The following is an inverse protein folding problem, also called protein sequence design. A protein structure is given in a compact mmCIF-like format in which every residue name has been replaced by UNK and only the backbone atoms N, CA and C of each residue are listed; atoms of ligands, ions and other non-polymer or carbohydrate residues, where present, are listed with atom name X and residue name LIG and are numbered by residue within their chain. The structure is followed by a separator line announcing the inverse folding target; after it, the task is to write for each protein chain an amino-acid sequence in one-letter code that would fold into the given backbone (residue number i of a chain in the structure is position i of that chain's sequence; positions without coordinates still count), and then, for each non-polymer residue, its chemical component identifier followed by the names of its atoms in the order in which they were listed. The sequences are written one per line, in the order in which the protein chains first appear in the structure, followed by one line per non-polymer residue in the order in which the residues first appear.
data_IF_212853014698
#
_entry.id   IF_212853014698
#
_cell.length_a   1.000
_cell.length_b   1.000
_cell.length_c   1.000
_cell.angle_alpha   90.00
_cell.angle_beta   90.00
_cell.angle_gamma   90.00
#
_symmetry.space_group_name_H-M   'P 1'
#
loop_
_entity.id
_entity.type
_entity.pdbx_description
1 polymer ?
#
# COMPACT_ATOMS: atom_id res chain seq x y z
N UNK A 1 -7.00 0.23 -15.59
CA UNK A 1 -6.11 0.42 -14.90
C UNK A 1 -5.02 0.24 -15.13
N UNK A 2 -3.80 0.98 -15.01
CA UNK A 2 -2.27 0.43 -14.83
C UNK A 2 -2.14 -0.86 -13.69
N UNK A 3 -1.19 -1.88 -14.37
CA UNK A 3 -0.90 -2.66 -13.37
C UNK A 3 0.05 -2.28 -12.10
N UNK A 4 -0.05 -2.80 -11.35
CA UNK A 4 0.95 -2.74 -10.32
C UNK A 4 1.08 -3.92 -9.00
N UNK A 5 2.57 -4.02 -8.51
CA UNK A 5 2.16 -5.27 -7.80
C UNK A 5 1.43 -5.54 -6.66
N UNK A 6 1.33 -4.77 -6.03
CA UNK A 6 0.63 -4.25 -4.37
C UNK A 6 -0.53 -4.09 -5.11
N UNK A 7 -1.37 -3.96 -6.09
CA UNK A 7 -2.93 -3.76 -6.13
C UNK A 7 -3.25 -4.79 -6.74
N UNK A 8 -4.78 -5.84 -6.19
CA UNK A 8 -5.27 -6.77 -7.10
C UNK A 8 -6.00 -6.06 -8.07
N UNK A 9 -6.06 -7.09 -9.05
CA UNK A 9 -7.17 -6.63 -10.36
C UNK A 9 -8.11 -7.71 -10.36
N UNK A 10 -9.21 -7.02 -10.47
CA UNK A 10 -10.52 -7.78 -10.02
C UNK A 10 -11.04 -8.18 -11.65
N UNK A 11 -10.33 -9.34 -12.17
CA UNK A 11 -10.62 -9.52 -13.63
C UNK A 11 -12.21 -9.52 -14.24
N UNK A 12 -12.85 -10.24 -13.69
CA UNK A 12 -14.17 -10.84 -13.57
C UNK A 12 -14.98 -9.56 -12.98
N UNK A 13 -14.80 -8.34 -12.62
CA UNK A 13 -15.32 -7.19 -12.30
C UNK A 13 -15.77 -7.18 -10.56
N UNK A 14 -16.08 -6.32 -10.30
CA UNK A 14 -16.22 -6.22 -8.62
C UNK A 14 -17.84 -6.32 -8.36
N UNK A 15 -18.51 -6.85 -9.01
CA UNK A 15 -20.32 -6.76 -9.23
C UNK A 15 -20.31 -8.36 -9.18
N UNK A 16 -19.32 -9.07 -9.34
CA UNK A 16 -19.63 -10.68 -9.26
C UNK A 16 -19.59 -11.14 -7.88
N UNK A 17 -18.82 -10.10 -6.70
CA UNK A 17 -18.32 -10.99 -5.57
C UNK A 17 -19.24 -10.95 -4.66
N UNK A 18 -19.16 -12.28 -3.78
CA UNK A 18 -20.48 -12.91 -3.33
C UNK A 18 -20.22 -12.72 -1.74
N UNK A 19 -19.06 -12.43 -1.58
CA UNK A 19 -18.27 -12.01 -0.50
C UNK A 19 -17.01 -11.68 -0.11
N UNK A 20 -17.20 -9.97 0.33
CA UNK A 20 -16.09 -9.39 0.16
C UNK A 20 -15.24 -9.28 1.92
N UNK A 21 -14.11 -9.99 1.21
CA UNK A 21 -12.95 -10.17 2.48
C UNK A 21 -12.25 -8.70 3.18
N UNK A 22 -11.41 -8.28 4.27
CA UNK A 22 -11.02 -7.03 4.70
C UNK A 22 -9.93 -6.58 3.71
N UNK A 23 -9.20 -7.88 3.18
CA UNK A 23 -8.33 -7.19 1.96
C UNK A 23 -8.87 -6.96 0.64
N UNK A 24 -9.91 -7.58 0.02
CA UNK A 24 -10.36 -7.04 -0.91
C UNK A 24 -11.29 -5.60 -0.91
N UNK A 25 -11.67 -5.02 0.47
CA UNK A 25 -12.31 -4.21 0.81
C UNK A 25 -10.76 -2.98 0.84
N UNK A 26 -9.72 -3.15 1.51
CA UNK A 26 -8.75 -2.58 1.50
C UNK A 26 -8.27 -2.28 0.03
N UNK A 27 -8.15 -3.47 -1.11
CA UNK A 27 -7.78 -3.03 -2.86
C UNK A 27 -8.63 -2.40 -3.61
N UNK A 28 -9.58 -2.47 -2.94
CA UNK A 28 -10.99 -1.64 -3.80
C UNK A 28 -10.66 0.05 -3.18
N UNK A 29 -10.35 -0.27 -2.24
CA UNK A 29 -10.46 1.67 -1.50
C UNK A 29 -9.59 2.41 -2.16
N UNK A 30 -8.28 2.06 -2.18
CA UNK A 30 -7.10 2.34 -3.14
C UNK A 30 -7.59 2.87 -4.47
N UNK A 31 -8.64 2.62 -5.24
CA UNK A 31 -8.32 3.03 -6.42
C UNK A 31 -9.68 3.79 -6.52
N UNK A 32 -10.95 3.74 -5.60
CA UNK A 32 -11.78 4.63 -5.62
C UNK A 32 -12.10 6.17 -6.30
N UNK A 33 -11.16 6.63 -5.39
CA UNK A 33 -11.63 8.28 -5.76
C UNK A 33 -11.04 8.38 -7.01
N UNK A 34 -9.69 8.07 -7.98
CA UNK A 34 -10.00 8.25 -9.00
C UNK A 34 -10.74 7.36 -9.88
N UNK A 35 -11.64 6.12 -10.21
CA UNK A 35 -12.15 6.22 -10.88
C UNK A 35 -13.65 6.60 -10.31
N UNK A 36 -14.27 7.22 -9.49
CA UNK A 36 -15.43 7.62 -9.21
C UNK A 36 -15.34 9.25 -9.58
N UNK A 37 -14.24 9.69 -9.97
CA UNK A 37 -13.73 11.49 -10.02
C UNK A 37 -14.87 11.23 -11.70
N UNK A 38 -15.34 12.27 -11.71
CA UNK A 38 -16.10 12.63 -13.28
C UNK A 38 -17.41 11.93 -13.50
N UNK A 39 -17.53 10.22 -12.73
CA UNK A 39 -18.49 9.57 -12.58
C UNK A 39 -19.59 9.77 -11.40
N UNK A 40 -19.39 10.38 -10.47
CA UNK A 40 -20.66 11.04 -9.10
C UNK A 40 -20.36 12.45 -9.11
N UNK A 41 -21.54 13.03 -8.26
CA UNK A 41 -21.68 14.26 -8.39
C UNK A 41 -20.13 14.22 -7.11
N UNK A 42 -20.06 15.79 -7.51
CA UNK A 42 -18.86 16.35 -6.38
C UNK A 42 -19.08 15.88 -4.76
N UNK A 43 -20.03 16.56 -4.66
CA UNK A 43 -20.76 16.55 -2.85
C UNK A 43 -20.47 14.76 -2.52
N UNK A 44 -20.55 13.85 -3.74
CA UNK A 44 -20.72 12.11 -2.74
C UNK A 44 -19.39 12.49 -3.52
N UNK A 45 -18.44 12.47 -4.13
CA UNK A 45 -17.01 12.14 -4.03
C UNK A 45 -16.19 12.81 -2.86
N UNK A 46 -16.57 13.70 -2.32
CA UNK A 46 -16.42 14.58 -1.51
C UNK A 46 -16.30 13.87 0.15
N UNK A 47 -17.82 13.04 0.00
CA UNK A 47 -18.00 12.33 1.31
C UNK A 47 -17.74 11.57 1.33
N UNK A 48 -16.62 10.50 -0.21
CA UNK A 48 -16.41 9.63 -0.11
C UNK A 48 -14.52 9.76 0.03
N UNK A 49 -14.11 10.80 -0.02
CA UNK A 49 -13.03 10.96 0.35
C UNK A 49 -12.46 11.62 1.52
N UNK A 50 -13.81 11.84 2.37
CA UNK A 50 -13.64 12.22 3.69
C UNK A 50 -13.91 11.31 4.63
N UNK A 51 -14.27 9.93 4.04
CA UNK A 51 -13.91 8.51 4.83
C UNK A 51 -12.73 8.14 4.91
N UNK A 52 -12.01 8.33 3.42
CA UNK A 52 -11.04 7.37 2.96
C UNK A 52 -10.14 8.20 3.58
N UNK A 53 -9.87 9.64 4.02
CA UNK A 53 -9.08 10.83 4.85
C UNK A 53 -8.65 10.22 6.27
N UNK A 54 -10.45 9.97 6.89
CA UNK A 54 -10.71 9.43 8.28
C UNK A 54 -9.86 7.96 8.66
N UNK A 55 -9.98 7.55 7.55
CA UNK A 55 -9.55 5.97 7.58
C UNK A 55 -7.76 6.00 7.75
N UNK A 56 -7.22 6.47 6.97
CA UNK A 56 -6.04 6.83 6.62
C UNK A 56 -5.27 7.27 7.79
N UNK A 57 -5.99 8.52 8.43
CA UNK A 57 -5.28 8.94 9.36
C UNK A 57 -5.94 8.11 10.67
N UNK A 58 -7.17 7.37 10.43
CA UNK A 58 -6.91 6.47 11.92
C UNK A 58 -6.14 5.10 11.92
N UNK A 59 -5.50 4.81 11.10
CA UNK A 59 -4.33 4.21 10.48
C UNK A 59 -2.84 4.40 10.66
N UNK A 60 -2.57 5.21 11.27
CA UNK A 60 -1.07 6.40 11.72
C UNK A 60 -0.83 5.43 12.80
N UNK A 61 0.62 4.55 12.71
CA UNK A 61 1.12 4.14 13.72
C UNK A 61 1.52 4.95 14.65
N UNK A 62 1.75 6.30 14.63
CA UNK A 62 1.91 7.20 15.17
C UNK A 62 1.08 8.92 15.09
N UNK A 63 0.45 9.00 16.26
CA UNK A 63 -0.48 10.26 16.47
C UNK A 63 0.38 11.23 17.01
N UNK A 64 0.03 12.34 16.54
CA UNK A 64 0.16 14.25 16.90
C UNK A 64 -1.08 14.84 16.90
N UNK A 65 -0.85 16.02 17.90
CA UNK A 65 -2.31 16.47 18.23
C UNK A 65 -2.68 17.33 16.54
N UNK A 66 -1.59 17.41 15.46
CA UNK A 66 -2.09 18.31 14.32
C UNK A 66 -2.77 16.57 13.53
N UNK A 67 -2.29 15.73 13.74
CA UNK A 67 -2.99 14.70 12.66
C UNK A 67 -4.53 14.10 13.26
N UNK A 68 -4.26 14.48 14.39
CA UNK A 68 -5.64 13.96 15.30
C UNK A 68 -6.84 15.00 14.90
N UNK A 69 -6.21 16.62 14.67
CA UNK A 69 -7.00 17.95 14.62
C UNK A 69 -7.55 17.33 12.99
N UNK A 70 -6.72 16.74 12.00
CA UNK A 70 -7.11 16.17 10.74
C UNK A 70 -7.67 15.16 10.29
N UNK A 71 -8.15 14.21 11.76
CA UNK A 71 -8.95 13.24 11.96
C UNK A 71 -10.39 13.73 11.81
N UNK A 72 -10.41 14.73 12.60
CA UNK A 72 -11.38 15.07 13.36
C UNK A 72 -12.14 16.62 12.38
N UNK A 73 -11.25 16.99 11.79
CA UNK A 73 -11.73 17.74 10.47
C UNK A 73 -12.20 16.99 9.49
N UNK A 74 -11.49 15.33 8.97
CA UNK A 74 -12.16 14.93 8.16
C UNK A 74 -13.45 14.40 8.25
N UNK A 75 -14.02 13.92 9.98
CA UNK A 75 -15.05 13.17 10.46
C UNK A 75 -16.02 14.44 9.80
N UNK A 76 -15.53 15.96 10.30
CA UNK A 76 -16.36 16.75 10.19
C UNK A 76 -16.67 17.45 8.53
N UNK A 77 -16.06 16.97 7.82
CA UNK A 77 -16.24 17.07 6.46
C UNK A 77 -17.22 15.82 5.98
N UNK A 78 -16.90 14.95 6.57
CA UNK A 78 -18.21 13.59 6.19
C UNK A 78 -19.63 14.36 6.68
N UNK A 79 -19.65 14.21 7.89
CA UNK A 79 -20.90 14.95 8.27
C UNK A 79 -21.80 15.99 7.66
N UNK A 80 -21.10 16.97 6.85
CA UNK A 80 -21.38 18.26 5.95
C UNK A 80 -21.74 17.93 4.71
N UNK A 81 -21.19 16.74 4.39
CA UNK A 81 -21.43 16.52 2.91
C UNK A 81 -23.01 14.83 2.97
N UNK A 82 -22.61 14.07 4.02
CA UNK A 82 -23.11 13.00 3.85
C UNK A 82 -24.68 12.73 3.37
N UNK A 83 -25.67 14.03 3.14
CA UNK A 83 -27.07 14.08 3.07
C UNK A 83 -27.24 13.53 1.69
N UNK A 84 -25.85 14.23 0.80
CA UNK A 84 -26.10 13.54 -0.44
C UNK A 84 -26.74 12.38 -0.39
N UNK A 85 -25.89 11.52 0.47
CA UNK A 85 -26.64 9.95 -0.04
C UNK A 85 -28.17 9.61 0.47
N UNK A 86 -28.57 10.26 1.20
CA UNK A 86 -30.30 10.36 1.55
C UNK A 86 -30.79 11.13 0.09
N UNK A 87 -29.99 11.95 -0.22
CA UNK A 87 -30.75 12.80 -1.26
C UNK A 87 -30.90 12.03 -2.24
N UNK A 88 -30.09 11.17 -2.94
CA UNK A 88 -30.03 10.53 -4.09
C UNK A 88 -31.28 8.70 -3.08
N UNK A 89 -31.54 8.99 -2.33
CA UNK A 89 -32.56 7.70 -2.07
C UNK A 89 -31.48 6.57 -2.03
N UNK A 90 -30.44 6.28 -1.85
CA UNK A 90 -29.55 5.27 -1.57
C UNK A 90 -29.78 4.64 -0.42
N UNK A 91 -29.83 5.71 0.95
CA UNK A 91 -30.07 5.43 2.26
C UNK A 91 -31.17 6.12 2.85
N UNK A 92 -31.66 5.84 4.27
CA UNK A 92 -32.87 6.76 4.82
C UNK A 92 -31.87 7.66 5.56
N UNK A 93 -30.62 6.86 6.28
CA UNK A 93 -30.07 7.54 7.79
C UNK A 93 -28.86 7.05 7.91
N UNK A 94 -27.88 8.00 8.83
CA UNK A 94 -26.59 7.25 8.59
C UNK A 94 -26.34 6.83 10.72
N UNK A 95 -27.23 6.42 11.00
CA UNK A 95 -27.39 5.45 11.91
C UNK A 95 -26.62 4.07 12.51
N UNK A 96 -25.70 4.46 12.00
CA UNK A 96 -24.73 3.30 12.01
C UNK A 96 -23.51 2.88 12.91
N UNK A 97 -23.68 1.81 13.55
CA UNK A 97 -22.40 2.51 14.72
C UNK A 97 -21.08 2.43 14.57
N UNK A 98 -20.94 1.65 13.22
CA UNK A 98 -19.09 2.24 12.91
C UNK A 98 -18.87 3.62 12.68
N UNK A 99 -20.19 4.59 12.22
CA UNK A 99 -19.69 5.68 11.94
C UNK A 99 -20.39 6.47 13.13
N UNK A 100 -20.97 6.05 14.14
CA UNK A 100 -21.11 6.71 15.63
C UNK A 100 -19.76 6.41 16.09
N UNK A 101 -18.41 5.24 15.76
CA UNK A 101 -17.71 4.94 16.95
C UNK A 101 -16.76 5.62 16.63
N UNK A 102 -17.32 6.60 15.13
CA UNK A 102 -15.84 7.55 14.44
C UNK A 102 -15.58 8.59 15.41
N UNK A 103 -16.83 8.77 15.89
CA UNK A 103 -16.89 10.02 16.68
C UNK A 103 -15.53 10.00 17.63
N UNK A 104 -15.47 9.04 18.36
CA UNK A 104 -14.65 8.76 19.75
C UNK A 104 -13.62 8.48 19.39
N UNK A 105 -12.92 8.33 18.36
CA UNK A 105 -11.60 7.67 17.89
C UNK A 105 -10.42 8.79 18.55
N UNK A 106 -10.95 10.06 18.21
CA UNK A 106 -9.67 11.03 18.50
C UNK A 106 -9.60 10.73 20.44
N UNK A 107 -10.56 10.62 21.18
CA UNK A 107 -10.43 10.95 22.64
C UNK A 107 -9.69 9.16 22.94
N UNK A 108 -10.54 7.99 22.44
CA UNK A 108 -9.52 6.82 22.47
C UNK A 108 -8.51 6.81 22.11
N UNK A 109 -7.57 7.12 21.09
CA UNK A 109 -6.42 7.42 20.22
C UNK A 109 -5.74 7.96 21.46
N UNK A 110 -5.90 8.81 22.38
CA UNK A 110 -5.49 9.91 23.17
C UNK A 110 -5.42 9.09 24.45
N UNK A 111 -6.74 8.39 24.76
CA UNK A 111 -6.77 7.29 26.38
C UNK A 111 -5.60 6.36 25.80
N UNK A 112 -5.80 5.80 24.75
CA UNK A 112 -5.04 4.30 24.84
C UNK A 112 -4.48 3.85 23.70
N UNK A 113 -3.50 4.96 22.80
CA UNK A 113 -2.82 5.20 21.81
C UNK A 113 -3.73 4.63 20.90
N UNK A 114 -2.09 4.43 19.54
CA UNK A 114 -2.77 4.46 18.40
C UNK A 114 -3.76 2.63 18.18
N UNK A 115 -4.84 3.15 16.66
CA UNK A 115 -5.38 1.99 16.89
C UNK A 115 -4.70 0.52 16.05
N UNK A 116 -3.29 0.60 16.15
CA UNK A 116 -2.89 -0.77 15.58
C UNK A 116 -2.46 -1.72 16.42
N UNK A 117 -2.70 -1.30 17.39
CA UNK A 117 -2.83 -2.39 18.65
C UNK A 117 -3.84 -3.22 19.14
N UNK A 118 -4.48 -2.83 18.55
CA UNK A 118 -6.38 -3.33 19.23
C UNK A 118 -7.00 -3.82 17.87
N UNK A 119 -6.60 -4.00 16.93
CA UNK A 119 -7.17 -4.57 15.84
C UNK A 119 -7.42 -6.07 15.82
N UNK A 120 -8.16 -6.67 15.30
CA UNK A 120 -8.38 -8.25 15.69
C UNK A 120 -7.82 -9.36 14.63
N UNK A 121 -7.15 -8.16 13.75
CA UNK A 121 -6.36 -9.18 12.65
C UNK A 121 -5.25 -10.44 13.00
N UNK A 122 -4.75 -9.91 14.42
CA UNK A 122 -3.95 -10.95 15.13
C UNK A 122 -4.31 -12.18 15.81
N UNK A 123 -5.46 -12.14 16.34
CA UNK A 123 -6.34 -12.71 16.86
C UNK A 123 -7.21 -14.05 16.11
N UNK A 124 -7.70 -13.47 14.48
CA UNK A 124 -8.14 -14.14 13.56
C UNK A 124 -6.97 -14.95 13.24
N UNK A 125 -6.02 -14.38 13.01
CA UNK A 125 -4.40 -15.02 12.38
C UNK A 125 -4.51 -16.30 13.48
N UNK A 126 -4.39 -15.76 14.57
CA UNK A 126 -4.20 -17.30 15.35
C UNK A 126 -5.12 -17.60 15.90
N UNK A 127 -6.57 -18.17 14.86
CA UNK A 127 -7.34 -18.80 15.45
C UNK A 127 -7.10 -19.93 14.01
N UNK A 128 -6.29 -19.50 13.23
CA UNK A 128 -6.07 -20.60 11.82
C UNK A 128 -5.16 -21.31 12.46
N UNK A 129 -3.90 -20.96 13.59
CA UNK A 129 -2.72 -21.67 13.97
C UNK A 129 -3.39 -22.85 14.71
N UNK A 130 -4.10 -21.53 16.04
CA UNK A 130 -4.23 -22.42 17.29
C UNK A 130 -5.57 -23.28 17.25
N UNK A 131 -6.44 -22.75 16.77
CA UNK A 131 -8.14 -23.67 16.44
C UNK A 131 -8.31 -24.44 15.24
N UNK A 132 -7.91 -24.02 13.46
CA UNK A 132 -8.37 -24.97 12.74
C UNK A 132 -7.22 -25.71 12.46
N UNK A 133 -5.74 -25.50 12.48
CA UNK A 133 -4.75 -26.56 12.76
C UNK A 133 -5.13 -27.60 13.70
N UNK A 134 -5.15 -27.59 15.19
CA UNK A 134 -5.59 -28.31 15.60
C UNK A 134 -6.83 -28.94 15.53
N UNK A 135 -8.06 -28.41 15.07
CA UNK A 135 -9.00 -29.58 15.25
C UNK A 135 -8.94 -30.08 14.11
N UNK A 136 -8.24 -29.81 12.70
CA UNK A 136 -7.76 -30.72 11.66
C UNK A 136 -6.29 -32.15 12.19
N UNK A 137 -5.81 -31.44 13.20
CA UNK A 137 -5.31 -32.57 13.68
C UNK A 137 -6.06 -33.98 15.08
N UNK A 138 -7.02 -33.22 14.83
CA UNK A 138 -7.78 -33.98 16.08
C UNK A 138 -8.91 -35.45 14.98
N UNK A 139 -8.99 -36.25 15.75
CA UNK A 139 -10.18 -37.14 15.07
C UNK A 139 -11.83 -36.53 15.10
N UNK A 140 -11.81 -35.43 15.41
CA UNK A 140 -13.25 -34.36 15.48
C UNK A 140 -13.87 -34.96 16.21
N UNK A 141 -13.86 -35.71 17.26
CA UNK A 141 -14.58 -36.18 18.42
C UNK A 141 -14.31 -35.97 20.04
N UNK A 142 -14.35 -35.18 20.59
CA UNK A 142 -14.19 -35.23 22.01
C UNK A 142 -13.15 -34.05 21.85
N UNK A 143 -12.95 -33.13 20.46
CA UNK A 143 -11.39 -32.74 19.80
C UNK A 143 -11.48 -31.56 21.25
N UNK A 144 -12.14 -30.99 22.22
CA UNK A 144 -11.01 -30.15 23.00
C UNK A 144 -9.73 -30.74 23.76
N UNK A 145 -10.29 -31.94 24.40
CA UNK A 145 -8.71 -32.35 25.10
C UNK A 145 -7.60 -32.49 24.42
N UNK A 146 -8.17 -33.33 22.61
CA UNK A 146 -7.31 -33.46 21.88
C UNK A 146 -6.31 -32.35 21.13
N UNK A 147 -7.45 -30.82 20.87
CA UNK A 147 -7.19 -29.80 20.64
C UNK A 147 -5.29 -29.19 21.75
N UNK A 148 -5.85 -29.55 23.06
CA UNK A 148 -5.23 -29.18 23.78
C UNK A 148 -4.12 -29.55 24.21
N UNK A 149 -3.73 -30.80 23.94
CA UNK A 149 -2.49 -31.80 23.76
C UNK A 149 -2.06 -31.45 22.46
N UNK A 150 -2.51 -31.58 21.40
CA UNK A 150 -2.03 -30.83 20.31
C UNK A 150 -1.09 -29.66 20.51
N UNK A 151 -2.15 -28.42 20.97
CA UNK A 151 -1.01 -27.21 20.90
C UNK A 151 0.00 -27.35 22.10
N UNK A 152 -0.09 -27.80 23.18
CA UNK A 152 1.14 -28.25 24.54
C UNK A 152 2.00 -29.18 24.07
N UNK A 153 1.98 -30.05 22.79
CA UNK A 153 3.36 -30.53 22.16
C UNK A 153 4.00 -29.51 21.94
N UNK A 154 3.14 -28.96 20.48
CA UNK A 154 3.72 -27.50 19.34
C UNK A 154 4.50 -26.62 20.38
N UNK A 155 3.95 -26.07 21.62
CA UNK A 155 4.64 -25.14 22.34
C UNK A 155 5.73 -25.90 23.34
N UNK A 156 6.03 -27.21 23.56
CA UNK A 156 7.02 -27.69 24.04
C UNK A 156 8.56 -27.80 22.78
N UNK A 157 7.96 -27.92 21.71
CA UNK A 157 8.54 -28.08 20.66
C UNK A 157 9.06 -26.81 20.43
N UNK A 158 8.22 -25.69 20.51
CA UNK A 158 8.76 -24.42 20.01
C UNK A 158 9.66 -24.19 21.06
N UNK A 159 9.61 -24.20 22.73
CA UNK A 159 10.78 -24.02 23.90
C UNK A 159 12.21 -24.56 23.17
N UNK A 160 11.64 -25.82 23.11
CA UNK A 160 12.85 -26.53 22.72
C UNK A 160 13.68 -26.07 21.78
N UNK A 161 13.43 -26.12 20.72
CA UNK A 161 13.77 -25.38 19.59
C UNK A 161 14.62 -23.53 20.09
N UNK A 162 14.02 -22.75 20.64
CA UNK A 162 14.60 -21.76 21.18
C UNK A 162 15.44 -22.01 22.20
N UNK A 163 15.37 -22.92 22.88
CA UNK A 163 16.52 -23.52 24.06
C UNK A 163 18.01 -24.03 23.09
N UNK A 164 17.49 -24.85 22.07
CA UNK A 164 18.40 -25.20 21.33
C UNK A 164 19.53 -24.14 20.13
N UNK A 165 18.44 -23.03 20.06
CA UNK A 165 19.11 -21.96 19.42
C UNK A 165 20.14 -21.01 20.65
N UNK A 166 19.46 -20.81 21.48
CA UNK A 166 20.38 -20.38 22.47
C UNK A 166 21.60 -21.10 22.99
N UNK A 167 21.36 -22.69 23.13
CA UNK A 167 22.70 -23.36 23.94
C UNK A 167 23.81 -23.69 22.63
N UNK A 168 23.84 -23.82 21.46
CA UNK A 168 24.56 -24.67 20.39
C UNK A 168 24.34 -23.54 19.17
N UNK A 169 25.29 -22.72 19.14
CA UNK A 169 25.35 -21.72 18.21
C UNK A 169 25.31 -22.05 16.71
N UNK A 170 26.05 -23.31 16.56
CA UNK A 170 26.30 -23.94 15.18
C UNK A 170 24.19 -24.08 14.71
N UNK A 171 23.74 -24.43 15.44
CA UNK A 171 22.13 -24.90 15.39
C UNK A 171 21.36 -23.62 14.73
N UNK A 172 21.98 -22.80 15.37
CA UNK A 172 21.07 -21.15 15.32
C UNK A 172 21.69 -20.95 13.52
N UNK A 173 22.75 -20.85 13.41
CA UNK A 173 23.14 -21.09 11.43
C UNK A 173 22.64 -21.51 10.90
N UNK A 174 22.68 -23.00 11.04
CA UNK A 174 21.72 -23.80 10.17
C UNK A 174 20.44 -23.60 10.23
N UNK A 175 19.67 -23.12 10.93
CA UNK A 175 17.92 -22.53 11.45
C UNK A 175 18.25 -21.90 10.50
N UNK A 176 19.17 -20.52 10.63
CA UNK A 176 19.17 -19.33 10.03
C UNK A 176 19.08 -19.46 8.03
N UNK A 177 19.97 -20.24 7.50
CA UNK A 177 19.86 -20.58 6.37
C UNK A 177 19.02 -21.53 5.47
N UNK A 178 18.38 -21.74 6.02
CA UNK A 178 17.23 -22.81 6.07
C UNK A 178 16.08 -21.95 5.58
N UNK A 179 15.57 -20.87 6.39
CA UNK A 179 14.64 -19.71 6.42
C UNK A 179 14.46 -18.79 5.31
N UNK A 180 15.47 -18.70 5.04
CA UNK A 180 15.66 -17.37 3.74
C UNK A 180 14.73 -18.03 2.32
N UNK A 181 13.58 -19.39 2.16
CA UNK A 181 12.86 -19.61 1.15
C UNK A 181 12.07 -19.46 0.99
N UNK A 182 10.89 -19.60 2.41
CA UNK A 182 9.70 -19.32 2.86
C UNK A 182 9.34 -18.93 4.06
N UNK A 183 8.64 -17.25 3.73
CA UNK A 183 8.17 -16.46 5.17
C UNK A 183 7.01 -17.53 5.40
N UNK A 184 7.00 -18.00 6.65
CA UNK A 184 6.24 -18.20 7.37
C UNK A 184 5.92 -17.57 8.79
N UNK A 185 4.62 -16.63 9.05
CA UNK A 185 4.89 -15.81 10.38
C UNK A 185 4.60 -16.50 11.43
N UNK A 186 5.80 -16.00 11.97
CA UNK A 186 6.10 -16.52 13.31
C UNK A 186 5.54 -15.51 14.32
N UNK A 187 4.14 -15.87 15.09
CA UNK A 187 3.76 -14.95 15.85
C UNK A 187 4.40 -15.00 17.22
N UNK A 188 4.68 -14.07 18.00
CA UNK A 188 5.23 -13.50 19.32
C UNK A 188 4.14 -13.63 20.00
N UNK A 189 4.07 -14.56 21.08
CA UNK A 189 3.06 -14.62 21.93
C UNK A 189 3.70 -14.01 23.22
N UNK A 190 3.22 -13.17 23.62
CA UNK A 190 3.92 -12.00 25.07
C UNK A 190 3.62 -13.13 26.45
N UNK A 191 5.08 -13.57 26.97
CA UNK A 191 4.60 -13.30 28.67
C UNK A 191 6.00 -12.79 28.85
N UNK A 192 5.92 -11.52 29.81
CA UNK A 192 6.25 -11.06 30.84
C UNK A 192 6.60 -11.91 32.06
N UNK A 193 7.78 -12.85 31.64
CA UNK A 193 8.23 -13.30 32.98
C UNK A 193 9.47 -12.21 33.53
N UNK A 194 9.32 -11.90 35.01
CA UNK A 194 9.50 -10.89 35.86
C UNK A 194 11.06 -11.02 35.55
N UNK A 195 11.55 -11.92 35.68
CA UNK A 195 13.25 -12.49 34.77
C UNK A 195 13.50 -13.31 33.65
N UNK A 196 13.40 -13.17 32.34
CA UNK A 196 13.73 -14.38 31.88
C UNK A 196 15.22 -14.55 32.00
N UNK A 197 15.93 -15.64 31.58
CA UNK A 197 17.30 -15.78 32.06
C UNK A 197 17.51 -15.70 30.78
N UNK A 198 17.11 -15.57 29.60
CA UNK A 198 17.18 -15.32 27.78
C UNK A 198 17.23 -13.91 27.68
N UNK A 199 18.24 -13.43 27.38
CA UNK A 199 18.36 -11.86 27.04
C UNK A 199 17.01 -11.49 26.14
N UNK A 200 16.18 -10.67 26.10
CA UNK A 200 15.24 -9.62 25.57
C UNK A 200 15.77 -9.66 24.00
N UNK A 201 15.49 -10.21 23.14
CA UNK A 201 15.64 -10.50 21.90
C UNK A 201 15.16 -8.77 21.22
N UNK A 202 16.37 -7.83 20.61
CA UNK A 202 15.94 -6.70 20.41
C UNK A 202 14.74 -7.01 18.85
N UNK A 203 13.39 -6.76 19.01
CA UNK A 203 12.43 -6.25 18.26
C UNK A 203 12.69 -5.31 17.33
N UNK A 204 13.64 -5.16 16.49
CA UNK A 204 13.17 -4.19 15.00
C UNK A 204 11.62 -3.57 14.82
N UNK A 205 10.77 -3.12 15.88
CA UNK A 205 9.00 -2.66 15.74
C UNK A 205 9.11 -1.98 14.57
N UNK A 206 9.85 -1.61 13.45
CA UNK A 206 9.80 -1.31 12.30
C UNK A 206 9.93 -2.61 11.11
N UNK A 207 8.62 -3.45 9.99
CA UNK A 207 9.27 -4.16 8.81
C UNK A 207 9.83 -3.07 7.89
N UNK A 208 10.83 -3.29 8.05
CA UNK A 208 11.89 -2.61 6.51
C UNK A 208 11.06 -2.90 5.70
N UNK A 209 10.33 -1.98 5.50
CA UNK A 209 9.46 -1.60 4.25
C UNK A 209 10.53 -1.48 2.49
N UNK A 210 9.96 -2.84 2.27
CA UNK A 210 11.32 -3.10 0.83
C UNK A 210 10.49 -3.23 -0.32
N UNK A 211 10.41 -1.66 -0.58
CA UNK A 211 9.79 -1.49 -2.15
C UNK A 211 10.46 -2.46 -3.36
N UNK A 212 9.95 -2.72 -4.51
CA UNK A 212 10.30 -3.16 -5.34
C UNK A 212 10.32 -2.86 -6.82
N UNK A 213 10.86 -2.23 -7.52
CA UNK A 213 10.53 -1.84 -8.93
C UNK A 213 10.76 -2.59 -9.83
N UNK A 214 9.62 -2.99 -10.89
CA UNK A 214 10.19 -3.43 -12.11
C UNK A 214 10.37 -3.08 -13.40
N UNK A 215 11.36 -3.64 -14.41
CA UNK A 215 11.51 -2.52 -15.57
C UNK A 215 11.60 -4.04 -16.37
N UNK A 216 10.70 -4.84 -16.93
CA UNK A 216 10.67 -6.16 -17.62
C UNK A 216 10.12 -5.82 -18.96
N UNK A 217 10.62 -6.19 -20.14
CA UNK A 217 9.98 -6.09 -21.56
C UNK A 217 8.92 -7.48 -21.06
N UNK A 218 8.55 -7.16 -22.36
CA UNK A 218 7.65 -8.93 -22.72
C UNK A 218 8.35 -9.78 -23.28
N UNK A 219 8.39 -11.00 -22.12
CA UNK A 219 9.59 -12.10 -22.94
C UNK A 219 8.75 -12.67 -24.28
N UNK A 220 9.21 -13.06 -25.32
CA UNK A 220 8.83 -13.84 -26.40
C UNK A 220 8.48 -15.30 -25.97
N UNK A 221 7.30 -15.46 -25.29
CA UNK A 221 6.96 -16.57 -24.91
C UNK A 221 5.66 -16.86 -25.16
N UNK A 222 5.15 -18.37 -25.19
CA UNK A 222 3.50 -18.72 -25.52
C UNK A 222 2.72 -18.39 -24.38
N UNK A 223 3.17 -18.09 -23.46
CA UNK A 223 2.17 -17.57 -22.05
C UNK A 223 2.92 -16.18 -22.16
N UNK A 224 2.39 -15.43 -22.75
CA UNK A 224 2.37 -13.51 -22.75
C UNK A 224 2.21 -13.27 -21.61
N UNK A 225 3.04 -13.10 -20.14
CA UNK A 225 3.28 -12.07 -19.65
C UNK A 225 3.33 -10.87 -20.40
N UNK A 226 2.47 -9.69 -20.03
CA UNK A 226 2.56 -8.41 -20.83
C UNK A 226 4.29 -7.69 -20.04
N UNK A 227 4.55 -6.44 -21.11
CA UNK A 227 5.78 -6.25 -20.47
C UNK A 227 5.20 -5.19 -18.80
N UNK A 228 6.03 -5.48 -18.09
CA UNK A 228 6.11 -5.20 -16.54
C UNK A 228 6.54 -3.43 -16.51
N UNK A 229 6.56 -2.65 -15.85
CA UNK A 229 7.21 -1.25 -16.03
C UNK A 229 6.45 -0.32 -14.91
N UNK A 230 7.08 -0.25 -14.03
CA UNK A 230 6.71 0.72 -12.92
C UNK A 230 6.50 2.06 -13.21
N UNK A 231 6.23 2.61 -12.49
CA UNK A 231 5.92 3.89 -12.13
C UNK A 231 6.57 4.26 -10.71
N UNK A 232 7.27 5.65 -10.58
CA UNK A 232 8.16 5.81 -9.74
C UNK A 232 8.01 6.92 -9.23
N UNK A 233 8.48 7.77 -7.92
CA UNK A 233 8.70 9.58 -7.66
C UNK A 233 10.05 9.32 -7.23
N UNK A 234 10.32 10.37 -7.87
CA UNK A 234 12.08 10.61 -8.10
C UNK A 234 12.48 12.04 -7.79
N UNK A 235 13.49 12.60 -6.47
CA UNK A 235 13.79 13.18 -6.10
C UNK A 235 14.41 14.28 -7.06
N UNK A 236 13.43 15.54 -6.58
CA UNK A 236 14.29 16.92 -7.74
C UNK A 236 15.60 17.29 -6.91
N UNK A 237 16.68 16.54 -7.00
CA UNK A 237 18.09 17.56 -6.50
C UNK A 237 18.26 18.67 -7.11
N UNK A 238 18.77 19.55 -6.09
CA UNK A 238 18.81 20.50 -6.82
C UNK A 238 20.89 20.41 -6.49
N UNK A 239 21.47 21.16 -7.71
CA UNK A 239 22.97 21.00 -7.59
C UNK A 239 23.78 21.30 -6.64
N UNK A 240 24.36 20.23 -5.78
CA UNK A 240 25.10 20.48 -4.58
C UNK A 240 23.85 20.10 -3.08
N UNK A 241 22.77 19.58 -3.41
CA UNK A 241 22.18 19.06 -2.24
C UNK A 241 22.44 17.49 -1.94
N UNK A 242 22.36 16.95 -1.09
CA UNK A 242 22.15 15.56 -0.25
C UNK A 242 21.66 14.63 -0.78
N UNK A 243 21.71 13.76 -1.34
CA UNK A 243 20.68 12.83 -1.71
C UNK A 243 19.50 12.02 -0.74
N UNK A 244 20.28 12.48 0.57
CA UNK A 244 19.58 11.34 1.56
C UNK A 244 18.75 12.70 2.46
N UNK A 245 18.40 13.33 1.98
CA UNK A 245 17.59 14.62 2.69
C UNK A 245 16.28 14.28 2.37
N UNK A 246 15.33 13.85 3.77
CA UNK A 246 13.95 13.51 3.83
C UNK A 246 13.12 14.64 3.22
N UNK A 247 12.59 14.40 1.76
CA UNK A 247 11.90 15.32 1.47
C UNK A 247 10.09 14.63 1.33
N UNK A 248 9.61 15.95 1.17
CA UNK A 248 7.91 15.44 1.38
C UNK A 248 7.28 16.44 0.66
N UNK A 249 6.20 16.27 0.15
CA UNK A 249 5.73 16.63 -1.12
C UNK A 249 5.51 16.61 -1.86
N UNK A 250 4.39 16.73 -3.36
CA UNK A 250 4.78 16.79 -4.63
C UNK A 250 5.77 18.14 -5.04
N UNK A 251 6.26 19.11 -4.24
CA UNK A 251 7.27 20.06 -4.82
C UNK A 251 8.32 19.91 -4.94
N UNK A 252 9.16 18.82 -4.28
CA UNK A 252 10.18 17.95 -4.08
C UNK A 252 10.67 16.82 -4.61
N UNK A 253 9.64 16.28 -5.26
CA UNK A 253 9.26 15.39 -6.44
C UNK A 253 8.85 15.09 -7.76
N UNK A 254 9.19 14.21 -8.75
CA UNK A 254 8.69 14.38 -9.99
C UNK A 254 8.23 12.78 -10.24
N UNK A 255 7.62 12.74 -11.48
CA UNK A 255 7.31 11.43 -11.49
C UNK A 255 8.00 10.91 -13.20
N UNK A 256 8.14 9.30 -12.84
CA UNK A 256 8.75 8.76 -13.82
C UNK A 256 8.04 6.90 -13.88
N UNK A 257 8.59 7.01 -15.36
CA UNK A 257 7.94 5.53 -15.54
C UNK A 257 9.11 4.73 -15.99
N UNK A 258 9.96 3.46 -15.07
CA UNK A 258 11.10 3.08 -15.53
C UNK A 258 11.21 2.26 -16.67
N UNK A 259 11.91 2.51 -17.28
CA UNK A 259 12.36 1.25 -18.79
C UNK A 259 13.52 0.40 -18.80
N UNK A 260 14.47 0.90 -17.64
CA UNK A 260 15.42 -0.11 -17.38
C UNK A 260 16.29 0.91 -16.48
N UNK A 261 16.64 -0.83 -15.83
CA UNK A 261 17.74 -0.63 -15.02
C UNK A 261 18.93 -1.62 -15.01
N UNK A 262 20.05 -0.47 -14.64
CA UNK A 262 21.50 -1.50 -15.50
C UNK A 262 22.36 -0.65 -14.53
N UNK A 263 23.50 -1.21 -14.58
CA UNK A 263 24.83 -0.28 -14.01
C UNK A 263 26.04 -0.39 -15.35
N UNK A 264 26.67 0.65 -15.34
CA UNK A 264 27.43 0.74 -16.70
C UNK A 264 29.05 -0.10 -16.27
N UNK A 265 29.69 -0.25 -17.19
CA UNK A 265 31.12 -0.83 -17.04
C UNK A 265 32.21 0.16 -15.77
N UNK A 266 32.88 -0.55 -15.36
CA UNK A 266 34.03 0.08 -14.52
C UNK A 266 34.53 1.48 -15.10
N UNK A 267 34.92 1.27 -16.24
CA UNK A 267 35.23 1.99 -16.83
C UNK A 267 34.73 3.48 -16.56
N UNK A 268 33.15 3.37 -16.71
CA UNK A 268 32.57 4.98 -16.64
C UNK A 268 33.00 5.43 -15.29
N UNK A 269 32.96 4.89 -14.05
CA UNK A 269 33.58 5.30 -13.00
C UNK A 269 32.12 5.72 -12.46
N UNK A 270 31.17 5.08 -12.32
CA UNK A 270 30.02 5.64 -12.10
C UNK A 270 29.89 4.27 -11.14
N UNK A 271 30.06 4.60 -9.82
CA UNK A 271 29.65 3.36 -9.04
C UNK A 271 27.74 2.72 -8.95
N UNK A 272 27.21 3.97 -8.87
CA UNK A 272 25.72 3.69 -8.24
C UNK A 272 24.74 3.13 -9.56
N UNK A 273 24.00 2.41 -9.39
CA UNK A 273 23.07 2.04 -10.26
C UNK A 273 22.67 2.78 -11.05
N UNK A 274 21.70 2.96 -12.44
CA UNK A 274 21.23 3.82 -13.07
C UNK A 274 19.98 3.70 -13.73
N UNK A 275 18.96 4.19 -14.23
CA UNK A 275 17.62 4.12 -14.21
C UNK A 275 17.04 4.69 -15.25
N UNK A 276 17.37 4.17 -16.30
CA UNK A 276 16.03 5.14 -17.99
C UNK A 276 14.92 5.16 -17.50
N UNK A 277 14.71 6.62 -17.94
CA UNK A 277 12.82 6.62 -17.11
C UNK A 277 12.75 7.52 -18.45
N UNK A 278 11.08 7.36 -18.62
CA UNK A 278 9.94 8.17 -19.07
C UNK A 278 9.11 8.90 -18.27
N UNK A 279 9.47 10.55 -18.16
CA UNK A 279 8.67 11.31 -17.64
C UNK A 279 7.34 12.17 -17.62
N UNK A 280 6.64 12.50 -16.47
CA UNK A 280 5.45 13.01 -16.31
C UNK A 280 5.63 14.38 -15.92
N UNK A 281 5.09 15.46 -16.73
CA UNK A 281 4.68 16.38 -16.51
C UNK A 281 3.96 16.86 -15.40
N UNK A 282 3.99 17.88 -14.04
CA UNK A 282 3.32 17.94 -12.80
C UNK A 282 4.00 17.99 -11.90
N UNK A 283 3.33 18.33 -10.72
CA UNK A 283 2.01 18.40 -10.10
C UNK A 283 1.15 19.38 -11.01
N UNK A 284 -0.13 19.32 -11.60
CA UNK A 284 -0.49 20.76 -11.83
C UNK A 284 -1.15 21.05 -10.46
N UNK A 285 -0.72 22.54 -9.73
CA UNK A 285 -1.65 23.34 -8.88
C UNK A 285 -3.03 23.51 -9.14
N UNK A 286 -3.60 23.35 -10.53
CA UNK A 286 -4.93 24.11 -10.59
C UNK A 286 -5.55 22.59 -10.52
N UNK A 287 -5.29 21.17 -10.15
CA UNK A 287 -6.33 20.41 -10.55
C UNK A 287 -6.62 20.09 -9.59
N UNK A 288 -8.49 20.09 -9.38
CA UNK A 288 -9.26 19.97 -7.99
C UNK A 288 -9.46 18.78 -6.95
N UNK A 289 -8.28 17.75 -7.76
CA UNK A 289 -8.16 16.47 -6.61
C UNK A 289 -6.62 16.75 -5.92
N UNK A 290 -6.16 18.12 -6.04
CA UNK A 290 -5.26 18.64 -5.52
C UNK A 290 -5.65 18.58 -3.67
N UNK A 291 -6.32 19.15 -3.36
CA UNK A 291 -6.87 19.36 -2.14
C UNK A 291 -7.54 18.31 -1.58
N UNK A 292 -6.93 17.31 -2.04
CA UNK A 292 -7.27 15.44 -1.75
C UNK A 292 -6.44 14.87 -1.60
N UNK A 293 -5.06 15.30 -2.00
CA UNK A 293 -3.66 14.54 -2.52
C UNK A 293 -3.51 13.57 -2.98
N UNK A 294 -4.31 13.86 -4.28
CA UNK A 294 -4.07 13.17 -5.32
C UNK A 294 -4.10 14.56 -6.70
N UNK A 295 -2.89 14.23 -7.01
CA UNK A 295 -2.07 15.08 -7.98
C UNK A 295 -2.04 14.99 -9.79
N UNK A 296 -2.51 15.80 -10.43
CA UNK A 296 -2.78 15.95 -11.87
C UNK A 296 -1.53 15.54 -12.71
N UNK A 297 -1.27 14.64 -13.20
CA UNK A 297 0.05 14.39 -13.99
C UNK A 297 -0.07 14.11 -15.64
N UNK A 298 0.79 14.44 -16.28
CA UNK A 298 0.53 14.24 -17.95
C UNK A 298 1.97 13.93 -18.68
N UNK A 299 1.41 13.26 -19.12
CA UNK A 299 2.98 12.23 -20.24
C UNK A 299 3.70 13.19 -20.25
N UNK A 300 5.05 13.58 -20.34
CA UNK A 300 5.61 14.64 -21.57
C UNK A 300 6.09 14.02 -22.97
N UNK A 301 5.76 14.89 -23.74
CA UNK A 301 6.27 14.85 -25.12
C UNK A 301 6.79 15.67 -25.77
N UNK A 302 7.78 15.48 -26.26
CA UNK A 302 8.91 16.45 -27.33
C UNK A 302 8.01 16.53 -28.70
N UNK A 303 7.98 17.45 -28.93
CA UNK A 303 7.51 17.76 -30.74
C UNK A 303 8.54 18.22 -31.19
N UNK A 304 8.37 17.35 -32.40
CA UNK A 304 10.22 17.12 -33.62
C UNK A 304 9.11 17.18 -34.70
N UNK A 305 10.14 17.66 -35.90
CA UNK A 305 9.42 18.19 -37.35
C UNK A 305 9.31 16.70 -37.65
N UNK A 306 9.08 15.43 -37.03
CA UNK A 306 8.63 14.09 -37.78
C UNK A 306 7.69 13.17 -36.50
N UNK A 307 7.14 14.09 -35.77
CA UNK A 307 6.31 13.71 -34.97
C UNK A 307 6.45 14.16 -33.25
N UNK A 308 5.77 12.93 -32.43
CA UNK A 308 5.91 13.50 -30.87
C UNK A 308 7.25 12.51 -30.12
N UNK A 309 8.24 12.84 -29.48
CA UNK A 309 8.79 11.85 -28.72
C UNK A 309 8.75 11.53 -27.03
N UNK A 310 9.07 11.22 -26.35
CA UNK A 310 8.97 11.05 -25.17
C UNK A 310 10.33 11.53 -24.47
N UNK A 311 9.69 12.14 -23.59
CA UNK A 311 11.00 13.11 -22.27
C UNK A 311 11.12 11.81 -21.71
N UNK A 312 12.74 11.70 -22.25
CA UNK A 312 13.02 10.42 -21.21
C UNK A 312 14.62 10.93 -20.70
N UNK A 313 15.51 10.61 -19.67
CA UNK A 313 16.59 10.50 -18.77
C UNK A 313 16.74 9.14 -18.06
N UNK A 314 18.15 9.37 -17.95
CA UNK A 314 19.14 8.38 -17.18
C UNK A 314 19.25 9.15 -15.68
N UNK A 315 18.42 8.55 -14.62
CA UNK A 315 18.91 9.27 -13.16
C UNK A 315 19.66 7.79 -12.43
N UNK A 316 20.49 8.12 -11.85
CA UNK A 316 20.83 7.49 -10.06
C UNK A 316 19.82 6.73 -9.71
N UNK A 317 19.65 5.65 -9.21
CA UNK A 317 18.96 4.87 -8.73
C UNK A 317 18.52 5.61 -7.17
N UNK A 318 20.13 6.00 -6.90
CA UNK A 318 19.89 6.87 -5.56
C UNK A 318 18.44 8.16 -5.76
N UNK A 319 18.43 8.58 -7.01
CA UNK A 319 17.00 9.26 -7.26
C UNK A 319 15.36 9.23 -6.78
N UNK A 320 15.55 7.94 -6.74
CA UNK A 320 14.44 7.18 -6.76
C UNK A 320 13.89 7.13 -5.42
N UNK A 321 12.34 7.70 -5.14
CA UNK A 321 12.61 7.68 -3.87
C UNK A 321 11.68 6.06 -3.22
N UNK A 322 10.74 5.87 -4.06
CA UNK A 322 9.69 4.74 -4.12
C UNK A 322 8.92 4.43 -5.42
N UNK A 323 8.24 3.53 -5.58
CA UNK A 323 7.10 3.37 -6.26
C UNK A 323 5.86 4.35 -6.23
N UNK A 324 4.86 4.27 -7.32
CA UNK A 324 3.73 4.85 -6.96
C UNK A 324 2.97 4.36 -8.04
N UNK A 325 1.72 4.77 -7.69
CA UNK A 325 0.77 4.43 -8.63
C UNK A 325 -0.17 5.48 -9.45
N UNK A 326 -0.34 5.14 -10.58
CA UNK A 326 -0.93 6.26 -11.31
C UNK A 326 -2.27 5.80 -12.01
N UNK A 327 -3.34 6.40 -11.72
CA UNK A 327 -4.71 6.04 -11.71
C UNK A 327 -5.07 6.91 -12.95
N UNK A 328 -5.23 6.41 -14.58
CA UNK A 328 -5.78 7.27 -15.52
C UNK A 328 -6.96 8.61 -15.15
N UNK A 329 -6.59 9.43 -16.05
CA UNK A 329 -8.07 10.41 -15.90
C UNK A 329 -9.22 10.11 -16.53
N UNK A 330 -10.43 9.84 -16.04
CA UNK A 330 -11.64 8.90 -17.02
C UNK A 330 -12.28 10.31 -17.82
N UNK A 331 -11.93 10.37 -18.63
CA UNK A 331 -12.99 11.71 -19.01
C UNK A 331 -14.70 10.71 -19.11
N UNK A 332 -15.39 11.50 -20.01
CA UNK A 332 -17.02 11.03 -20.03
C UNK A 332 -17.03 9.36 -20.88
N UNK A 333 -17.98 8.92 -19.75
CA UNK A 333 -18.29 7.18 -20.52
C UNK A 333 -17.83 7.36 -21.82
N UNK A 334 -18.09 8.00 -23.10
CA UNK A 334 -17.90 8.06 -24.01
C UNK A 334 -16.46 7.71 -24.23
N UNK A 335 -15.84 8.62 -23.56
CA UNK A 335 -14.17 9.31 -24.53
C UNK A 335 -13.66 7.81 -23.58
N UNK A 336 -14.21 7.03 -22.95
CA UNK A 336 -12.96 5.92 -22.21
C UNK A 336 -12.82 4.83 -22.88
N UNK A 337 -11.29 4.51 -23.16
CA UNK A 337 -11.37 3.39 -23.85
C UNK A 337 -11.21 2.05 -23.23
N UNK A 338 -12.50 1.21 -24.01
CA UNK A 338 -12.74 -0.04 -23.69
C UNK A 338 -11.84 -1.18 -23.48
N UNK A 339 -11.04 -1.62 -22.73
CA UNK A 339 -9.70 -1.89 -22.39
C UNK A 339 -10.30 -3.67 -22.14
N UNK A 340 -10.20 -4.37 -23.68
CA UNK A 340 -10.09 -5.75 -23.33
C UNK A 340 -8.87 -6.66 -22.72
N UNK A 341 -8.85 -7.41 -22.73
CA UNK A 341 -7.29 -8.27 -22.33
C UNK A 341 -6.28 -8.20 -23.07
N UNK A 342 -6.42 -8.08 -24.43
CA UNK A 342 -5.37 -7.52 -25.73
C UNK A 342 -5.13 -6.04 -25.96
N UNK A 343 -5.67 -5.21 -24.94
CA UNK A 343 -5.42 -3.39 -25.31
C UNK A 343 -3.77 -3.54 -24.65
N UNK A 344 -3.34 -2.28 -25.50
CA UNK A 344 -2.17 -2.14 -25.34
C UNK A 344 -2.14 -1.50 -23.16
N UNK A 345 -1.00 -1.15 -22.60
CA UNK A 345 -0.63 -0.83 -21.70
C UNK A 345 -1.36 0.34 -21.21
N UNK A 346 -2.38 0.66 -19.89
CA UNK A 346 -2.51 1.42 -20.06
C UNK A 346 -2.55 2.99 -19.36
N UNK A 347 -0.97 2.65 -19.40
CA UNK A 347 0.08 3.53 -19.13
C UNK A 347 0.05 3.97 -20.66
N UNK A 348 0.52 3.70 -21.61
CA UNK A 348 -0.04 4.03 -23.06
C UNK A 348 -1.23 4.59 -23.68
N UNK A 349 -2.19 3.85 -22.96
CA UNK A 349 -3.40 4.60 -23.67
C UNK A 349 -4.05 6.00 -23.12
N UNK A 350 -3.69 6.34 -22.02
CA UNK A 350 -3.93 7.42 -21.40
C UNK A 350 -2.87 8.72 -21.76
N UNK A 351 -3.53 10.19 -21.79
CA UNK A 351 -2.38 10.67 -21.52
C UNK A 351 -2.38 11.65 -20.01
N UNK A 352 -3.12 11.63 -19.24
CA UNK A 352 -3.04 12.01 -17.99
C UNK A 352 -3.55 10.94 -17.13
N UNK A 353 -3.03 11.33 -15.53
CA UNK A 353 -3.37 10.58 -15.16
C UNK A 353 -3.42 11.29 -13.62
N UNK A 354 -3.74 11.02 -12.27
CA UNK A 354 -3.46 11.08 -11.00
C UNK A 354 -2.56 10.13 -10.32
N UNK A 355 -1.79 11.07 -9.85
CA UNK A 355 -1.04 10.06 -8.29
C UNK A 355 -1.53 9.58 -7.60
N UNK A 356 -1.45 8.40 -7.33
CA UNK A 356 -2.59 7.91 -5.69
C UNK A 356 -1.79 7.63 -5.10
N UNK A 357 -2.46 8.76 -4.18
CA UNK A 357 -2.27 8.86 -2.81
C UNK A 357 -2.79 8.21 -1.43
N UNK A 358 -3.42 7.01 -1.83
CA UNK A 358 -4.51 6.43 -1.41
C UNK A 358 -3.94 4.65 -1.88
N UNK A 359 -2.92 4.96 -2.30
CA UNK A 359 -2.24 3.38 -2.68
C UNK A 359 -1.81 2.33 -1.11
N UNK A 360 -0.60 3.29 -0.27
CA UNK A 360 -0.19 2.86 0.54
C UNK A 360 -0.23 3.46 1.69
N UNK A 361 -0.25 3.87 3.25
CA UNK A 361 -0.25 4.65 4.32
C UNK A 361 0.90 5.28 4.02
N UNK A 362 2.20 4.96 3.70
CA UNK A 362 3.21 5.49 3.47
C UNK A 362 3.48 6.55 2.17
N UNK A 363 2.77 6.41 0.93
CA UNK A 363 2.98 7.18 0.10
C UNK A 363 1.72 8.41 0.76
N UNK A 364 0.85 7.76 1.24
CA UNK A 364 -0.38 9.27 1.83
C UNK A 364 0.77 10.32 2.42
N UNK A 365 1.22 9.51 3.41
CA UNK A 365 2.28 10.76 4.84
C UNK A 365 2.88 11.20 3.54
N UNK A 366 3.79 10.55 2.59
CA UNK A 366 4.77 11.26 1.86
C UNK A 366 4.13 12.39 1.25
N UNK A 367 2.65 12.64 0.87
CA UNK A 367 1.61 13.66 -0.06
C UNK A 367 1.58 14.51 0.48
N UNK A 368 0.48 13.84 1.80
CA UNK A 368 -0.35 14.46 3.00
C UNK A 368 0.59 15.94 3.90
N UNK A 369 1.57 15.13 4.35
CA UNK A 369 2.67 16.30 4.92
C UNK A 369 3.78 16.88 4.02
#
# INVERSE_FOLDING_TARGET
MPQHTQLQHFISGVTKLKKLTANKHQQMQKVFIGVMHGLVPDRALKAVIAVLDFIYYAWLPVHTDTTLDLLDKALARFHLVKDVFIEYKIRTDFNVNKIHLMIHYSELIRQLGAADGYNTETPERLHIEFAKHAYLATNCCHFFGQMTVYLERRKRVAKFDVYLRWALPEYAEHSCTQKDVFEEPTAPGWQLALTSPIPPVQLSILPHYADRVYASPAKASWTSFGSKFNTILICKVKPGEEYNKLTYGMSEHCVGRVLLIFKLPAHYNIPDPLVYIQHFDGPSRRDPLVNVNMYGVKRMRHRQVWGERYVEEVVPLAFVRRTCHLIPQFGKAEETPLVDGSSPDPLELFDRFYINSYFDLHLFQLLSL
#
